data_IF_149160356069
#
_entry.id   IF_149160356069
#
_cell.length_a   1.000
_cell.length_b   1.000
_cell.length_c   1.000
_cell.angle_alpha   90.00
_cell.angle_beta   90.00
_cell.angle_gamma   90.00
#
_symmetry.space_group_name_H-M   'P 1'
#
loop_
_entity.id
_entity.type
_entity.pdbx_description
1 polymer ?
#
# COMPACT_ATOMS: atom_id res chain seq x y z
N UNK A 1 27.69 7.87 0.38
CA UNK A 1 26.82 6.43 -0.39
C UNK A 1 25.48 6.58 0.58
N UNK A 2 24.40 7.20 -0.02
CA UNK A 2 23.44 7.02 1.11
C UNK A 2 22.83 5.83 1.32
N UNK A 3 21.89 5.99 2.65
CA UNK A 3 21.62 4.70 3.59
C UNK A 3 20.22 4.55 2.21
N UNK A 4 20.10 3.45 1.87
CA UNK A 4 18.62 2.88 0.68
C UNK A 4 17.35 3.27 1.67
N UNK A 5 17.41 3.40 3.45
CA UNK A 5 16.67 3.62 3.95
C UNK A 5 16.14 5.45 3.92
N UNK A 6 17.38 5.98 3.89
CA UNK A 6 17.58 7.79 4.06
C UNK A 6 16.61 7.87 2.27
N UNK A 7 17.11 6.98 1.23
CA UNK A 7 16.44 7.72 0.13
C UNK A 7 15.08 7.14 -0.21
N UNK A 8 14.79 6.35 0.50
CA UNK A 8 13.13 5.96 0.61
C UNK A 8 12.54 7.13 1.91
N UNK A 9 12.96 7.20 2.60
CA UNK A 9 12.36 8.79 3.83
C UNK A 9 12.10 10.07 2.79
N UNK A 10 13.70 10.11 2.05
CA UNK A 10 13.43 11.27 0.66
C UNK A 10 12.68 11.37 -0.05
N UNK A 11 12.22 10.07 -0.79
CA UNK A 11 10.80 10.14 -2.04
C UNK A 11 9.81 10.16 -1.18
N UNK A 12 9.55 9.70 0.18
CA UNK A 12 8.38 9.75 1.22
C UNK A 12 8.07 11.11 1.88
N UNK A 13 9.38 11.68 2.26
CA UNK A 13 9.10 13.36 2.29
C UNK A 13 8.28 14.17 0.78
N UNK A 14 9.44 13.91 0.07
CA UNK A 14 8.86 14.84 -1.43
C UNK A 14 6.97 14.64 -1.87
N UNK A 15 6.17 13.34 -1.62
CA UNK A 15 5.19 13.20 -1.67
C UNK A 15 4.30 13.33 -0.41
N UNK A 16 5.23 14.05 0.84
CA UNK A 16 4.27 14.49 1.78
C UNK A 16 3.34 13.00 2.30
N UNK A 17 4.42 12.02 2.02
CA UNK A 17 4.01 10.85 3.28
C UNK A 17 4.53 11.12 4.03
N UNK A 18 4.39 9.81 5.13
CA UNK A 18 4.65 9.69 6.74
C UNK A 18 5.70 8.91 6.67
N UNK A 19 7.22 8.68 7.11
CA UNK A 19 8.12 7.58 7.01
C UNK A 19 7.87 7.05 8.27
N UNK A 20 7.94 5.53 8.11
CA UNK A 20 8.50 5.33 9.51
C UNK A 20 9.47 4.03 9.05
N UNK A 21 10.44 3.97 9.77
CA UNK A 21 11.21 2.72 10.11
C UNK A 21 11.32 2.36 11.36
N UNK A 22 11.25 0.47 10.95
CA UNK A 22 11.53 0.05 12.26
C UNK A 22 11.13 -1.42 11.99
N UNK A 23 11.01 -2.07 12.99
CA UNK A 23 10.17 -3.82 13.66
C UNK A 23 9.01 -3.55 13.54
N UNK A 24 7.89 -4.44 13.53
CA UNK A 24 6.54 -4.47 13.14
C UNK A 24 6.32 -4.31 14.70
N UNK A 25 6.72 -4.42 15.99
CA UNK A 25 6.61 -3.87 17.19
C UNK A 25 6.42 -2.31 17.76
N UNK A 26 7.64 -1.73 16.98
CA UNK A 26 7.98 -0.20 17.27
C UNK A 26 7.23 0.44 15.81
N UNK A 27 6.53 0.10 14.94
CA UNK A 27 5.69 0.49 14.44
C UNK A 27 4.24 0.83 15.17
N UNK A 28 4.19 -0.29 15.76
CA UNK A 28 2.87 0.14 16.43
C UNK A 28 2.44 0.75 17.32
N UNK A 29 3.55 1.90 17.65
CA UNK A 29 3.50 3.22 18.27
C UNK A 29 2.92 4.26 17.88
N UNK A 30 2.67 4.07 16.37
CA UNK A 30 2.56 5.35 15.52
C UNK A 30 0.79 5.53 15.98
N UNK A 31 0.44 4.47 16.50
CA UNK A 31 -1.18 4.53 16.62
C UNK A 31 -1.94 5.93 17.25
N UNK A 32 -0.97 6.38 17.60
CA UNK A 32 -1.66 7.84 18.48
C UNK A 32 -1.99 9.22 17.31
N UNK A 33 -1.22 9.52 15.98
CA UNK A 33 -1.13 9.83 15.31
C UNK A 33 -1.49 10.00 13.59
N UNK A 34 -2.09 8.16 13.88
CA UNK A 34 -2.57 8.61 12.38
C UNK A 34 -4.30 9.67 12.05
N UNK A 35 -4.20 10.17 10.95
CA UNK A 35 -4.66 11.31 10.44
C UNK A 35 -5.83 10.38 9.48
N UNK A 36 -6.52 10.53 9.27
CA UNK A 36 -7.73 10.29 7.97
C UNK A 36 -6.71 11.10 7.03
N UNK A 37 -7.07 9.88 5.69
CA UNK A 37 -6.32 10.32 4.42
C UNK A 37 -5.12 10.89 3.94
N UNK A 38 -4.22 10.34 5.24
CA UNK A 38 -2.31 10.89 4.94
C UNK A 38 -2.00 9.43 4.71
N UNK A 39 -1.22 9.21 3.92
CA UNK A 39 -0.52 7.86 3.25
C UNK A 39 0.70 8.48 4.35
N UNK A 40 0.88 6.58 4.76
CA UNK A 40 2.12 6.41 5.79
C UNK A 40 2.96 5.20 4.94
N UNK A 41 4.36 5.46 4.67
CA UNK A 41 4.85 4.52 4.26
C UNK A 41 5.65 4.08 5.68
N UNK A 42 5.96 2.69 5.71
CA UNK A 42 6.02 1.87 7.04
C UNK A 42 7.61 1.00 6.45
N UNK A 43 8.61 1.37 6.47
CA UNK A 43 9.54 0.42 6.13
C UNK A 43 10.36 -0.95 7.22
N UNK A 44 9.87 -2.00 6.77
CA UNK A 44 10.53 -3.10 7.36
C UNK A 44 12.24 -3.06 7.47
N UNK A 45 12.87 -3.31 8.12
CA UNK A 45 14.46 -4.00 8.45
C UNK A 45 15.20 -4.51 6.56
N UNK A 46 15.65 -3.48 6.11
CA UNK A 46 16.53 -3.96 4.64
C UNK A 46 17.41 -5.17 4.90
N UNK A 47 17.83 -5.92 4.43
CA UNK A 47 18.68 -6.86 4.46
C UNK A 47 19.48 -6.23 3.07
N UNK A 48 20.69 -5.93 3.25
CA UNK A 48 22.23 -5.60 2.46
C UNK A 48 22.40 -6.86 2.24
N UNK A 49 22.87 -7.56 0.88
CA UNK A 49 23.68 -8.58 0.61
C UNK A 49 24.69 -8.16 -0.26
N UNK A 50 25.81 -7.91 0.09
CA UNK A 50 27.20 -7.86 -0.53
C UNK A 50 27.98 -9.02 -1.27
N UNK A 51 27.67 -9.07 -2.77
CA UNK A 51 28.92 -10.33 -4.05
C UNK A 51 30.40 -10.10 -3.47
N UNK A 52 31.02 -11.01 -2.98
CA UNK A 52 32.16 -10.93 -3.57
C UNK A 52 32.26 -11.12 -5.10
N UNK A 53 32.98 -10.34 -6.00
CA UNK A 53 34.08 -11.04 -7.12
C UNK A 53 35.25 -12.02 -7.25
N UNK A 54 35.02 -13.03 -7.49
CA UNK A 54 36.27 -14.14 -7.59
C UNK A 54 37.65 -13.10 -8.03
N UNK A 55 37.59 -12.17 -8.72
CA UNK A 55 38.81 -11.76 -9.57
C UNK A 55 38.85 -10.12 -8.72
N UNK A 56 38.93 -10.48 -7.12
CA UNK A 56 38.80 -9.10 -6.73
C UNK A 56 38.32 -7.78 -6.47
N UNK A 57 37.53 -7.69 -7.50
CA UNK A 57 36.62 -6.55 -7.32
C UNK A 57 35.53 -6.29 -6.46
N UNK A 58 34.98 -5.17 -6.03
CA UNK A 58 33.88 -4.51 -5.71
C UNK A 58 32.39 -5.68 -6.17
N UNK A 59 32.15 -6.81 -5.69
CA UNK A 59 30.67 -7.00 -6.02
C UNK A 59 29.43 -6.19 -5.80
N UNK A 60 28.11 -7.22 -6.74
CA UNK A 60 27.56 -6.59 -6.30
C UNK A 60 26.53 -6.50 -4.59
N UNK A 61 25.76 -5.11 -4.82
CA UNK A 61 25.29 -4.98 -3.85
C UNK A 61 23.78 -4.90 -3.96
N UNK A 62 22.98 -5.56 -3.18
CA UNK A 62 21.39 -5.77 -3.25
C UNK A 62 21.21 -5.82 -2.29
N UNK A 63 19.71 -5.18 -2.15
CA UNK A 63 19.11 -4.85 -0.83
C UNK A 63 17.56 -5.42 -1.31
N UNK A 64 16.86 -6.37 -0.06
CA UNK A 64 16.09 -6.89 -0.09
C UNK A 64 15.32 -6.21 1.14
N UNK A 65 13.86 -6.51 0.83
CA UNK A 65 12.63 -5.90 2.48
C UNK A 65 11.55 -5.56 1.77
N UNK A 66 10.38 -5.57 2.06
CA UNK A 66 9.47 -5.10 2.27
C UNK A 66 9.04 -3.52 2.94
N UNK A 67 7.94 -2.89 2.50
CA UNK A 67 7.08 -1.78 3.11
C UNK A 67 6.14 -1.98 2.67
N UNK A 68 5.23 -1.45 3.61
CA UNK A 68 3.63 -1.36 3.97
C UNK A 68 3.65 0.19 3.39
N UNK A 69 2.93 0.67 2.89
CA UNK A 69 1.89 1.74 2.44
C UNK A 69 0.61 2.01 2.20
N UNK A 70 0.25 2.72 3.03
CA UNK A 70 -1.17 2.02 4.28
C UNK A 70 -1.55 3.69 4.64
N UNK A 71 -3.34 3.31 4.51
CA UNK A 71 -3.88 4.52 4.88
C UNK A 71 -4.89 4.27 5.79
N UNK A 72 -5.15 5.48 7.28
CA UNK A 72 -6.40 5.60 7.95
C UNK A 72 -7.57 4.24 7.76
N UNK A 73 -7.90 3.19 7.68
CA UNK A 73 -9.45 2.81 7.36
C UNK A 73 -10.74 2.65 8.52
N UNK A 74 -11.74 2.57 8.17
CA UNK A 74 -12.69 2.38 9.42
C UNK A 74 -13.40 0.54 9.10
N UNK A 75 -13.17 -0.10 10.21
CA UNK A 75 -13.29 -1.01 9.95
C UNK A 75 -14.95 -1.76 9.72
N UNK A 76 -15.78 -1.03 9.96
CA UNK A 76 -17.10 -1.68 9.36
C UNK A 76 -17.46 -1.43 7.84
N UNK A 77 -16.74 -0.95 7.11
CA UNK A 77 -16.81 -1.06 5.41
C UNK A 77 -15.72 -2.31 4.77
N UNK A 78 -16.93 -2.66 3.82
CA UNK A 78 -16.59 -4.29 2.99
C UNK A 78 -15.36 -4.12 2.20
N UNK A 79 -14.81 -4.82 1.91
CA UNK A 79 -14.19 -4.96 0.61
C UNK A 79 -13.68 -4.38 -0.96
N UNK A 80 -15.04 -4.44 -0.99
CA UNK A 80 -15.95 -4.21 -2.30
C UNK A 80 -16.67 -3.71 -1.98
N UNK A 81 -17.04 -2.97 -3.12
CA UNK A 81 -18.42 -1.77 -2.49
C UNK A 81 -19.78 -2.76 -3.21
N UNK A 82 -20.46 -2.73 -1.97
CA UNK A 82 -21.67 -3.48 -2.57
C UNK A 82 -22.29 -2.29 -3.14
N UNK A 83 -23.00 -2.39 -4.12
CA UNK A 83 -24.30 -1.77 -5.03
C UNK A 83 -25.54 -2.57 -3.83
N UNK A 84 -26.29 -1.53 -3.17
CA UNK A 84 -27.47 -1.46 -2.95
C UNK A 84 -28.17 -2.29 -3.56
N UNK A 85 -28.06 -2.62 -4.92
CA UNK A 85 -29.31 -2.95 -6.13
C UNK A 85 -29.31 -4.39 -6.01
N UNK A 86 -27.50 -5.16 -6.10
CA UNK A 86 -27.17 -6.37 -6.04
C UNK A 86 -27.78 -7.32 -4.84
N UNK A 87 -28.03 -6.88 -3.58
CA UNK A 87 -28.48 -7.15 -2.37
C UNK A 87 -30.25 -6.91 -2.37
N UNK A 88 -30.95 -6.25 -2.64
CA UNK A 88 -31.86 -5.74 -2.90
C UNK A 88 -32.89 -6.88 -4.31
N UNK A 89 -32.39 -7.02 -5.63
CA UNK A 89 -32.40 -7.31 -6.37
C UNK A 89 -32.66 -8.89 -6.45
N UNK A 90 -31.86 -9.97 -5.78
CA UNK A 90 -31.80 -11.52 -5.33
C UNK A 90 -32.96 -11.40 -3.96
N UNK A 91 -33.09 -10.26 -3.08
CA UNK A 91 -34.10 -10.96 -2.34
C UNK A 91 -35.50 -10.60 -2.37
N UNK A 92 -35.70 -9.87 -3.90
CA UNK A 92 -37.08 -9.43 -4.02
C UNK A 92 -37.70 -10.67 -5.05
N UNK A 93 -36.47 -10.98 -6.19
CA UNK A 93 -36.76 -12.10 -7.50
C UNK A 93 -36.87 -12.90 -6.65
N UNK A 94 -36.45 -13.71 -5.56
CA UNK A 94 -36.65 -14.97 -4.41
C UNK A 94 -38.31 -14.65 -4.11
N UNK A 95 -39.23 -13.34 -3.62
CA UNK A 95 -40.34 -13.11 -3.04
C UNK A 95 -41.36 -13.18 -4.24
N UNK A 96 -40.70 -13.14 -5.83
CA UNK A 96 -41.62 -12.82 -6.85
C UNK A 96 -42.64 -11.67 -6.85
N UNK A 97 -41.65 -10.27 -5.67
CA UNK A 97 -42.44 -8.92 -6.48
C UNK A 97 -41.80 -8.22 -7.41
N UNK A 98 -42.88 -7.38 -8.42
CA UNK A 98 -42.23 -6.36 -9.37
C UNK A 98 -42.12 -4.66 -8.48
N UNK A 99 -41.08 -4.33 -8.66
CA UNK A 99 -40.66 -3.08 -8.42
C UNK A 99 -40.58 -1.56 -9.30
N UNK A 100 -41.10 -0.90 -8.58
CA UNK A 100 -41.71 0.32 -9.28
C UNK A 100 -40.35 1.41 -8.66
N UNK A 101 -39.52 1.90 -10.15
CA UNK A 101 -38.56 2.58 -10.40
C UNK A 101 -38.42 4.06 -9.73
N UNK A 102 -39.31 4.35 -8.75
CA UNK A 102 -39.87 5.72 -8.21
C UNK A 102 -39.62 5.70 -6.86
N UNK A 103 -39.15 4.83 -6.03
CA UNK A 103 -38.63 4.73 -4.88
C UNK A 103 -37.29 4.28 -4.48
N UNK A 104 -36.02 4.92 -5.33
CA UNK A 104 -34.67 4.87 -5.22
C UNK A 104 -34.09 6.21 -5.09
N UNK A 105 -34.47 6.92 -4.63
CA UNK A 105 -34.38 8.40 -4.52
C UNK A 105 -33.17 8.59 -3.51
N UNK A 106 -32.45 7.20 -2.83
CA UNK A 106 -31.59 7.61 -1.75
C UNK A 106 -30.25 5.87 -2.24
N UNK A 107 -29.98 5.85 -3.02
CA UNK A 107 -29.40 5.29 -3.39
C UNK A 107 -27.51 5.77 -2.84
N UNK A 108 -27.49 5.27 -1.68
CA UNK A 108 -26.12 5.69 -1.44
C UNK A 108 -25.01 4.76 -2.13
N UNK A 109 -24.10 5.09 -2.67
CA UNK A 109 -22.85 3.95 -3.08
C UNK A 109 -22.02 3.76 -2.57
N UNK A 110 -22.21 3.06 -1.58
CA UNK A 110 -21.05 2.44 -0.06
C UNK A 110 -19.50 2.19 -1.39
N UNK A 111 -18.63 3.27 -1.44
CA UNK A 111 -17.92 2.42 -1.85
C UNK A 111 -16.96 1.15 -1.19
N UNK A 112 -16.59 0.85 -1.66
CA UNK A 112 -15.78 -0.59 -0.55
C UNK A 112 -13.97 0.18 -0.38
N UNK A 113 -13.11 -0.41 0.50
CA UNK A 113 -12.43 -0.15 1.16
C UNK A 113 -11.05 -0.30 -0.05
N UNK A 114 -11.15 -1.33 -0.92
CA UNK A 114 -10.29 -1.45 -2.45
C UNK A 114 -10.32 0.31 -2.96
N UNK A 115 -11.69 0.67 -3.30
CA UNK A 115 -11.69 2.02 -4.35
C UNK A 115 -11.40 3.06 -3.50
N UNK A 116 -11.73 3.37 -2.16
CA UNK A 116 -11.53 4.44 -1.61
C UNK A 116 -9.80 4.63 -1.43
N UNK A 117 -9.30 3.28 -0.55
CA UNK A 117 -8.00 3.25 -0.33
C UNK A 117 -7.00 2.40 -1.07
N UNK A 118 -7.05 1.62 -1.63
CA UNK A 118 -6.35 0.55 -1.75
C UNK A 118 -5.85 0.93 -3.81
N UNK A 119 -6.73 1.65 -4.09
CA UNK A 119 -7.09 1.73 -5.65
C UNK A 119 -6.00 2.83 -5.75
N UNK A 120 -6.37 3.86 -5.35
CA UNK A 120 -4.92 5.26 -5.39
C UNK A 120 -3.87 4.91 -4.98
N UNK A 121 -3.84 3.82 -3.86
CA UNK A 121 -2.22 3.44 -3.54
C UNK A 121 -1.35 2.78 -4.56
N UNK A 122 -2.41 1.92 -5.66
CA UNK A 122 -1.73 1.34 -6.42
C UNK A 122 -1.85 1.95 -7.83
N UNK A 123 -2.84 2.41 -8.03
CA UNK A 123 -2.67 3.30 -9.43
C UNK A 123 -1.65 4.56 -9.77
N UNK A 124 -1.35 5.34 -8.21
CA UNK A 124 -0.62 6.94 -8.30
C UNK A 124 -0.05 6.22 -7.41
N UNK A 125 0.28 6.57 -6.41
CA UNK A 125 0.94 6.39 -5.41
C UNK A 125 2.31 5.38 -5.59
N UNK A 126 1.76 3.96 -6.03
CA UNK A 126 3.31 3.28 -6.19
C UNK A 126 4.06 3.61 -7.42
N UNK A 127 3.25 3.84 -7.96
CA UNK A 127 3.85 4.29 -9.71
C UNK A 127 4.85 5.17 -9.81
N UNK A 128 4.68 6.42 -8.64
CA UNK A 128 5.48 7.52 -8.86
C UNK A 128 6.96 7.03 -7.91
N UNK A 129 6.79 6.14 -6.88
CA UNK A 129 7.75 5.46 -6.21
C UNK A 129 8.21 4.51 -7.65
N UNK A 130 8.05 3.92 -8.21
CA UNK A 130 8.59 3.10 -9.50
C UNK A 130 9.68 4.21 -10.29
N UNK A 131 8.49 5.15 -10.84
CA UNK A 131 9.13 5.69 -12.01
C UNK A 131 10.61 6.43 -10.98
N UNK A 132 10.43 7.57 -9.98
CA UNK A 132 11.43 7.76 -9.41
C UNK A 132 12.83 6.90 -9.04
N UNK A 133 12.74 5.73 -8.74
CA UNK A 133 13.15 4.40 -8.61
C UNK A 133 13.67 4.08 -9.85
N UNK A 134 13.27 4.21 -11.15
CA UNK A 134 13.56 3.52 -12.33
C UNK A 134 14.56 4.62 -13.03
N UNK A 135 14.39 6.05 -12.60
CA UNK A 135 15.26 7.33 -12.66
C UNK A 135 16.39 7.55 -11.69
N UNK A 136 16.65 6.48 -10.75
CA UNK A 136 17.88 6.31 -10.30
C UNK A 136 19.31 5.22 -10.43
N UNK A 137 19.40 5.55 -9.39
CA UNK A 137 21.10 4.84 -9.46
C UNK A 137 20.84 3.18 -8.87
N UNK A 138 19.44 2.95 -9.35
CA UNK A 138 19.09 1.12 -8.95
C UNK A 138 18.29 0.98 -9.37
N UNK A 139 18.33 -0.66 -9.59
CA UNK A 139 17.18 -1.55 -10.65
C UNK A 139 16.39 -2.25 -10.19
N UNK A 140 15.03 -2.67 -10.19
CA UNK A 140 14.52 -3.20 -9.66
C UNK A 140 14.60 -4.78 -10.32
N UNK A 141 14.78 -5.09 -9.19
CA UNK A 141 15.37 -6.48 -9.42
C UNK A 141 13.85 -7.55 -8.94
N UNK A 142 13.22 -7.21 -7.74
CA UNK A 142 11.66 -7.67 -7.61
C UNK A 142 11.43 -6.84 -7.07
N UNK A 143 9.60 -6.92 -7.33
CA UNK A 143 8.88 -6.42 -7.08
C UNK A 143 7.69 -6.76 -7.36
N UNK A 144 6.90 -7.10 -5.91
CA UNK A 144 5.60 -7.99 -5.31
C UNK A 144 5.14 -7.38 -5.03
N UNK A 145 3.70 -6.78 -5.17
CA UNK A 145 2.23 -5.79 -4.51
C UNK A 145 1.35 -6.92 -3.99
N UNK A 146 0.95 -6.68 -2.53
CA UNK A 146 0.09 -7.18 -2.41
C UNK A 146 -0.75 -6.22 -1.20
N UNK A 147 -2.44 -6.71 -1.79
CA UNK A 147 -3.40 -5.89 -1.20
C UNK A 147 -3.56 -6.17 0.27
N UNK A 148 -3.65 -5.77 0.88
CA UNK A 148 -3.69 -5.50 2.74
C UNK A 148 -4.89 -5.01 3.23
N UNK A 149 -5.76 -5.55 4.37
CA UNK A 149 -7.19 -4.64 4.77
C UNK A 149 -6.89 -5.30 6.44
N UNK A 150 -7.26 -4.48 6.76
CA UNK A 150 -7.53 -4.14 8.65
C UNK A 150 -6.27 -4.72 9.50
N UNK A 151 -4.89 -4.23 8.45
CA UNK A 151 -3.97 -4.48 9.13
C UNK A 151 -3.37 -4.08 10.31
N UNK A 152 -2.45 -4.72 11.37
CA UNK A 152 -2.30 -3.79 12.76
C UNK A 152 -3.48 -3.45 13.45
N UNK A 153 -3.48 -3.08 14.66
CA UNK A 153 -4.46 -2.82 15.76
C UNK A 153 -5.08 -1.66 15.31
N UNK A 154 -4.54 -0.79 14.71
CA UNK A 154 -5.21 0.40 14.04
C UNK A 154 -6.18 0.03 12.78
N UNK A 155 -6.35 -0.41 12.55
CA UNK A 155 -7.51 -0.56 11.18
C UNK A 155 -6.83 0.30 10.00
N UNK A 156 -6.06 -0.30 9.83
CA UNK A 156 -4.86 0.28 8.29
C UNK A 156 -5.05 -0.38 7.33
N UNK A 157 -5.25 0.17 5.89
CA UNK A 157 -5.23 -0.70 4.87
C UNK A 157 -4.52 0.50 3.42
N UNK A 158 -4.07 -1.01 2.94
CA UNK A 158 -3.45 -0.60 1.97
C UNK A 158 -2.44 -1.44 1.04
N UNK A 159 -1.06 -1.37 0.96
CA UNK A 159 -0.14 -2.54 -0.18
C UNK A 159 0.89 -2.51 0.94
N UNK A 160 1.31 -3.75 0.72
CA UNK A 160 2.39 -4.70 1.49
C UNK A 160 3.39 -4.61 0.05
N UNK A 161 4.56 -4.31 -0.49
CA UNK A 161 5.26 -4.19 -1.09
C UNK A 161 6.86 -5.25 -1.06
N UNK A 162 7.04 -6.19 -1.24
CA UNK A 162 8.14 -7.13 -1.20
C UNK A 162 9.66 -6.50 -2.26
N UNK A 163 10.08 -5.84 -1.81
CA UNK A 163 11.18 -5.51 -2.95
C UNK A 163 12.65 -5.94 -3.40
N UNK A 164 12.82 -6.15 -4.16
CA UNK A 164 14.82 -5.99 -4.38
C UNK A 164 15.27 -5.17 -5.26
N UNK A 165 16.40 -4.82 -4.84
CA UNK A 165 16.73 -3.41 -5.53
C UNK A 165 18.52 -3.95 -5.62
N UNK A 166 19.04 -3.56 -6.93
CA UNK A 166 20.28 -3.75 -7.12
C UNK A 166 21.02 -2.52 -7.42
N UNK A 167 21.75 -2.17 -7.14
CA UNK A 167 22.90 -0.83 -7.64
C UNK A 167 23.38 -0.95 -8.76
N UNK A 168 22.93 -0.58 -9.92
CA UNK A 168 23.50 -0.05 -11.13
C UNK A 168 25.15 0.69 -10.79
N UNK A 169 26.02 0.23 -11.05
CA UNK A 169 27.52 0.70 -11.41
C UNK A 169 27.82 1.40 -12.36
#
# INVERSE_FOLDING_TARGET
MSDIVQVFESYASSYGWRFSYGNKYNQNLLQSDLVKGRVYMILDPVTRVRSHSEFGGRGEQTFTGSFLLVVKSTIDQVYHGQTIQDAFYNRINSIGGTVYESDCADISVVLGKYTENIKPLLEVDILKLEDDLDCSDYEITNWSIIDVVNVMDINVDGILVTFGLKILK
#
